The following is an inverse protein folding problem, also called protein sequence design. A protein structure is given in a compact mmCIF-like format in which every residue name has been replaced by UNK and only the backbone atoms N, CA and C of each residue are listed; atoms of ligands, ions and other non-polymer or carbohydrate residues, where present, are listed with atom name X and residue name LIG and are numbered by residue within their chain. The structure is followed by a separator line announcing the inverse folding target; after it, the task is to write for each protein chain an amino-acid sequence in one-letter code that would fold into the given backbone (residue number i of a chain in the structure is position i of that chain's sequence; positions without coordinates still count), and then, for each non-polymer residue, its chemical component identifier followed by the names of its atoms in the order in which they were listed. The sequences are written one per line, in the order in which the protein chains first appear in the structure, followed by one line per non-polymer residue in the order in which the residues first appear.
data_IF_384282447997
#
_entry.id   IF_384282447997
#
_cell.length_a   1.000
_cell.length_b   1.000
_cell.length_c   1.000
_cell.angle_alpha   90.00
_cell.angle_beta   90.00
_cell.angle_gamma   90.00
#
_symmetry.space_group_name_H-M   'P 1'
#
loop_
_entity.id
_entity.type
_entity.pdbx_description
1 polymer ?
#
# COMPACT_ATOMS: atom_id res chain seq x y z
N UNK A 1 11.01 -6.18 -15.45
CA UNK A 1 9.63 -6.35 -15.59
C UNK A 1 9.58 -4.73 -16.29
N UNK A 2 9.54 -4.04 -15.38
CA UNK A 2 8.88 -2.47 -15.11
C UNK A 2 10.51 -1.54 -15.92
N UNK A 3 10.25 -0.81 -16.34
CA UNK A 3 11.09 -0.40 -17.33
C UNK A 3 11.83 1.07 -16.35
N UNK A 4 12.85 1.88 -16.55
CA UNK A 4 13.93 2.59 -15.87
C UNK A 4 13.10 3.91 -15.73
N UNK A 5 12.16 3.88 -16.69
CA UNK A 5 11.84 5.86 -17.12
C UNK A 5 10.63 5.55 -16.41
N UNK A 6 9.99 4.71 -16.40
CA UNK A 6 8.64 4.38 -15.54
C UNK A 6 9.53 4.26 -13.55
N UNK A 7 10.20 4.10 -13.29
CA UNK A 7 10.64 3.56 -12.24
C UNK A 7 11.48 5.16 -11.79
N UNK A 8 11.98 5.70 -12.17
CA UNK A 8 12.51 7.01 -12.33
C UNK A 8 11.71 8.15 -12.28
N UNK A 9 10.25 8.07 -12.95
CA UNK A 9 9.39 8.87 -12.65
C UNK A 9 8.40 9.07 -11.37
N UNK A 10 8.40 7.44 -11.56
CA UNK A 10 7.25 7.18 -10.71
C UNK A 10 7.55 7.03 -8.83
N UNK A 11 8.95 7.08 -8.56
CA UNK A 11 9.84 7.44 -7.42
C UNK A 11 9.79 8.74 -7.29
N UNK A 12 10.98 9.70 -8.58
CA UNK A 12 11.18 10.78 -8.09
C UNK A 12 10.35 12.14 -8.23
N UNK A 13 9.02 11.68 -8.76
CA UNK A 13 8.31 12.59 -9.18
C UNK A 13 6.69 12.34 -8.51
N UNK A 14 5.99 11.47 -8.34
CA UNK A 14 4.63 10.72 -8.11
C UNK A 14 4.95 10.21 -6.28
N UNK A 15 5.99 9.91 -5.88
CA UNK A 15 6.38 9.40 -4.49
C UNK A 15 6.72 10.66 -4.10
N UNK A 16 7.33 12.02 -4.86
CA UNK A 16 7.82 12.88 -3.72
C UNK A 16 6.68 13.82 -4.26
N UNK A 17 6.00 14.36 -5.28
CA UNK A 17 4.84 15.16 -4.96
C UNK A 17 3.67 14.61 -4.00
N UNK A 18 3.48 12.97 -3.78
CA UNK A 18 2.74 12.97 -2.11
C UNK A 18 3.35 13.35 -1.33
N UNK A 19 4.98 12.90 -0.90
CA UNK A 19 5.43 13.60 0.23
C UNK A 19 5.15 15.44 0.71
N UNK A 20 5.54 15.69 -0.83
CA UNK A 20 5.84 17.53 -0.82
C UNK A 20 4.59 17.88 -0.09
N UNK A 21 3.21 17.12 -0.39
CA UNK A 21 1.84 18.07 -0.08
C UNK A 21 1.86 17.49 1.00
N UNK A 22 1.88 15.86 1.46
CA UNK A 22 1.79 15.65 2.95
C UNK A 22 2.47 16.59 3.91
N UNK A 23 3.54 17.03 3.94
CA UNK A 23 4.40 17.76 4.32
C UNK A 23 3.75 19.24 4.98
N UNK A 24 3.16 19.74 3.99
CA UNK A 24 2.56 20.91 3.61
C UNK A 24 1.22 20.63 4.81
N UNK A 25 0.55 19.83 4.54
CA UNK A 25 -0.54 19.60 5.06
C UNK A 25 -0.42 19.19 6.38
N UNK A 26 0.88 18.84 6.94
CA UNK A 26 0.77 18.56 8.65
C UNK A 26 1.57 19.29 9.09
N UNK A 27 2.10 20.61 8.35
CA UNK A 27 3.23 21.36 9.04
C UNK A 27 2.66 22.37 10.60
N UNK A 28 3.28 22.07 11.55
CA UNK A 28 2.84 23.17 12.62
C UNK A 28 1.50 22.35 13.11
N UNK A 29 1.32 20.94 13.07
CA UNK A 29 0.26 20.29 13.43
C UNK A 29 0.92 19.10 14.38
N UNK A 30 -0.05 18.39 15.15
CA UNK A 30 0.48 17.37 16.15
C UNK A 30 0.69 15.56 15.25
N UNK A 31 0.43 16.12 13.73
CA UNK A 31 0.56 15.23 12.87
C UNK A 31 2.14 15.03 12.38
N UNK A 32 2.66 15.89 12.63
CA UNK A 32 3.90 16.24 11.93
C UNK A 32 4.69 15.16 12.75
N UNK A 33 4.94 15.09 13.97
CA UNK A 33 5.62 14.39 14.78
C UNK A 33 5.38 12.85 14.51
N UNK A 34 4.43 12.31 14.02
CA UNK A 34 3.78 11.03 14.08
C UNK A 34 4.44 10.03 12.60
N UNK A 35 4.24 9.14 12.51
CA UNK A 35 4.92 7.86 11.72
C UNK A 35 3.98 8.03 10.46
N UNK A 36 4.28 7.88 9.63
CA UNK A 36 3.09 7.27 8.25
C UNK A 36 1.68 6.70 8.68
N UNK A 37 2.36 5.40 9.19
CA UNK A 37 1.48 4.37 9.48
C UNK A 37 0.50 4.89 10.69
N UNK A 38 0.69 5.02 11.53
CA UNK A 38 0.07 5.76 12.58
C UNK A 38 -1.44 6.86 12.16
N UNK A 39 -0.21 7.92 11.32
CA UNK A 39 -0.97 8.51 10.64
C UNK A 39 -2.73 8.21 9.49
N UNK A 40 -2.23 6.83 8.95
CA UNK A 40 -2.67 6.78 7.95
C UNK A 40 -4.01 5.89 8.49
N UNK A 41 -3.53 4.59 9.71
CA UNK A 41 -4.38 3.87 10.42
C UNK A 41 -5.41 4.68 11.23
N UNK A 42 -5.20 5.87 11.63
CA UNK A 42 -6.19 6.24 11.90
C UNK A 42 -6.65 7.84 11.83
N UNK A 43 -6.98 7.67 10.43
CA UNK A 43 -7.18 8.80 9.55
C UNK A 43 -8.63 9.64 10.23
N UNK A 44 -9.56 8.77 11.05
CA UNK A 44 -10.39 9.13 11.75
C UNK A 44 -9.97 10.01 12.47
N UNK A 45 -9.12 9.87 12.91
CA UNK A 45 -8.43 10.87 14.30
C UNK A 45 -7.99 12.61 13.60
N UNK A 46 -7.84 12.61 12.06
CA UNK A 46 -7.45 13.81 11.17
C UNK A 46 -8.32 14.78 11.58
N UNK A 47 -8.26 15.83 11.35
CA UNK A 47 -8.85 17.31 11.40
C UNK A 47 -9.44 17.27 10.13
N UNK A 48 -10.98 17.21 10.13
CA UNK A 48 -11.87 17.12 9.15
C UNK A 48 -11.14 17.93 7.84
N UNK A 49 -10.67 19.04 8.29
CA UNK A 49 -10.26 20.09 6.54
C UNK A 49 -8.60 19.33 6.33
N UNK A 50 -8.03 19.02 6.40
CA UNK A 50 -6.98 18.37 6.22
C UNK A 50 -7.24 16.72 5.96
N UNK A 51 -8.30 16.25 6.59
CA UNK A 51 -8.35 14.83 6.25
C UNK A 51 -8.10 13.94 5.05
N UNK A 52 -9.09 14.90 3.72
CA UNK A 52 -8.66 14.30 2.41
C UNK A 52 -7.39 14.41 2.22
N UNK A 53 -6.59 15.40 2.41
CA UNK A 53 -5.66 15.76 1.76
C UNK A 53 -3.97 14.26 2.24
N UNK A 54 -4.91 14.52 4.00
CA UNK A 54 -3.91 13.57 4.33
C UNK A 54 -3.97 11.82 4.28
N UNK A 55 -5.41 11.90 3.52
CA UNK A 55 -5.51 10.61 2.94
C UNK A 55 -5.06 10.34 1.80
N UNK A 56 -5.33 11.64 0.94
CA UNK A 56 -4.69 10.65 -0.32
C UNK A 56 -2.85 11.19 -0.46
N UNK A 57 -2.75 12.08 0.24
CA UNK A 57 -0.96 12.14 0.18
C UNK A 57 0.06 11.30 0.99
N UNK A 58 -0.96 11.24 1.94
CA UNK A 58 -0.27 10.19 3.39
C UNK A 58 -0.14 8.65 2.91
N UNK A 59 -1.52 8.21 2.23
CA UNK A 59 -1.50 7.00 1.73
C UNK A 59 -0.61 6.74 0.07
N UNK A 60 -0.52 7.92 -0.16
CA UNK A 60 0.04 7.90 -1.36
C UNK A 60 1.50 7.48 -1.00
N UNK A 61 2.64 8.39 0.18
CA UNK A 61 3.88 7.86 0.73
C UNK A 61 3.77 6.85 1.40
N UNK A 62 2.65 6.45 2.31
CA UNK A 62 2.90 5.01 2.42
C UNK A 62 3.17 3.81 1.59
N UNK A 63 2.18 4.18 0.56
CA UNK A 63 1.72 2.72 0.05
C UNK A 63 2.69 2.67 -1.41
N UNK A 64 3.60 3.94 -1.71
CA UNK A 64 5.19 3.93 -2.97
C UNK A 64 6.00 3.12 -1.59
N UNK A 65 6.06 3.95 -0.01
CA UNK A 65 7.31 3.30 0.45
C UNK A 65 7.30 1.95 1.09
N UNK A 66 5.92 1.50 0.97
CA UNK A 66 5.91 -0.42 1.08
C UNK A 66 6.54 -0.86 -0.45
N UNK A 67 5.75 -0.31 -1.11
CA UNK A 67 6.14 -0.87 -3.00
C UNK A 67 7.66 -0.75 -3.34
N UNK A 68 8.07 -0.06 -2.67
CA UNK A 68 9.71 -0.01 -3.35
C UNK A 68 10.43 -1.15 -2.67
N UNK A 69 10.48 -1.46 -1.23
CA UNK A 69 10.67 -1.88 0.05
C UNK A 69 10.35 -3.76 -0.43
N UNK A 70 9.36 -3.94 -1.45
CA UNK A 70 8.42 -5.10 -1.68
C UNK A 70 9.07 -5.51 -3.32
N UNK A 71 9.50 -4.73 -3.49
CA UNK A 71 10.45 -4.65 -5.12
C UNK A 71 11.91 -5.58 -4.89
N UNK A 72 12.33 -6.41 -5.50
CA UNK A 72 13.56 -6.37 -5.83
C UNK A 72 14.24 -7.67 -7.05
N UNK A 73 15.62 -6.96 -7.69
CA UNK A 73 15.81 -8.07 -8.76
C UNK A 73 16.46 -9.32 -8.67
N UNK A 74 16.14 -9.57 -7.03
CA UNK A 74 16.68 -11.18 -6.56
C UNK A 74 15.58 -11.99 -5.88
N UNK A 75 14.31 -11.86 -6.37
CA UNK A 75 12.85 -12.44 -5.77
C UNK A 75 13.27 -14.00 -6.22
N UNK A 76 13.00 -14.77 -5.06
CA UNK A 76 12.80 -16.28 -4.93
C UNK A 76 11.41 -16.60 -4.01
N UNK A 77 10.96 -17.39 -4.51
CA UNK A 77 8.88 -18.30 -3.95
C UNK A 77 9.19 -18.72 -2.82
N UNK A 78 10.07 -18.03 -1.66
CA UNK A 78 10.00 -19.19 -0.51
C UNK A 78 9.78 -18.42 0.72
N UNK A 79 9.70 -19.26 1.76
CA UNK A 79 9.56 -18.70 2.95
C UNK A 79 7.95 -18.77 3.56
N UNK A 80 7.58 -18.39 5.33
CA UNK A 80 7.06 -18.70 5.90
C UNK A 80 5.19 -17.94 5.36
N UNK A 81 5.53 -16.83 4.40
CA UNK A 81 4.41 -16.01 3.96
C UNK A 81 3.83 -17.37 2.57
N UNK A 82 5.09 -17.84 1.66
CA UNK A 82 4.41 -18.42 0.63
C UNK A 82 4.00 -19.94 1.01
N UNK A 83 4.28 -20.39 2.17
CA UNK A 83 4.17 -21.64 2.68
C UNK A 83 2.81 -21.50 3.21
N UNK A 84 2.66 -20.27 4.22
CA UNK A 84 0.92 -20.31 3.96
C UNK A 84 0.04 -19.87 3.05
N UNK A 85 0.21 -19.21 2.14
CA UNK A 85 -0.28 -18.72 1.02
C UNK A 85 -0.79 -20.12 0.04
N UNK A 86 0.35 -21.39 0.23
CA UNK A 86 0.31 -22.29 -0.13
C UNK A 86 -1.01 -23.74 0.84
N UNK A 87 -0.92 -23.03 2.02
CA UNK A 87 -1.88 -23.77 2.65
C UNK A 87 -3.35 -23.30 2.59
N UNK A 88 -3.25 -22.07 2.19
CA UNK A 88 -4.99 -21.93 1.92
C UNK A 88 -5.41 -21.66 1.07
N UNK A 89 -4.60 -21.24 -0.24
CA UNK A 89 -4.84 -21.35 -1.68
C UNK A 89 -4.57 -22.82 -2.53
N UNK A 90 -4.02 -23.70 -1.72
CA UNK A 90 -3.41 -24.91 -1.71
C UNK A 90 -2.07 -25.20 -3.22
N UNK A 91 -2.07 -23.64 -4.04
CA UNK A 91 -1.18 -23.44 -4.52
C UNK A 91 -0.80 -21.87 -4.72
N UNK A 92 0.57 -21.80 -5.13
CA UNK A 92 1.21 -20.16 -5.41
C UNK A 92 0.69 -19.83 -6.57
N UNK A 93 0.43 -20.61 -7.52
CA UNK A 93 -0.58 -20.34 -8.77
C UNK A 93 -2.03 -19.88 -8.55
N UNK A 94 -2.55 -20.12 -8.06
CA UNK A 94 -3.94 -20.43 -7.51
C UNK A 94 -4.54 -18.53 -6.93
N UNK A 95 -3.40 -18.56 -6.03
CA UNK A 95 -2.88 -17.53 -5.33
C UNK A 95 -3.04 -16.32 -6.18
N UNK A 96 -1.50 -16.14 -7.04
CA UNK A 96 -1.33 -14.90 -8.09
C UNK A 96 -2.43 -15.03 -9.27
N UNK A 97 -3.38 -16.03 -9.55
CA UNK A 97 -4.50 -15.84 -10.32
C UNK A 97 -5.55 -15.30 -9.66
N UNK A 98 -6.25 -15.19 -8.43
CA UNK A 98 -7.08 -14.37 -7.63
C UNK A 98 -6.21 -13.25 -7.35
N UNK A 99 -4.97 -13.15 -6.96
CA UNK A 99 -4.40 -11.52 -6.80
C UNK A 99 -4.59 -11.07 -7.91
N UNK A 100 -3.97 -11.62 -9.27
CA UNK A 100 -4.26 -11.22 -10.71
C UNK A 100 -5.58 -10.61 -11.45
N UNK A 101 -6.42 -11.48 -10.94
CA UNK A 101 -7.78 -10.89 -11.20
C UNK A 101 -8.38 -10.13 -10.61
N UNK A 102 -8.29 -10.11 -9.20
CA UNK A 102 -8.45 -8.45 -7.93
C UNK A 102 -7.49 -7.14 -8.70
N UNK A 103 -6.76 -7.18 -9.21
CA UNK A 103 -5.93 -6.44 -9.60
C UNK A 103 -6.72 -5.74 -10.86
N UNK A 104 -6.91 -6.42 -11.85
CA UNK A 104 -7.05 -6.66 -13.07
C UNK A 104 -8.84 -5.66 -13.00
N UNK A 105 -9.36 -6.76 -12.14
CA UNK A 105 -10.70 -6.12 -11.66
C UNK A 105 -10.87 -4.63 -10.92
N UNK A 106 -9.80 -4.09 -10.68
CA UNK A 106 -9.68 -2.50 -10.37
C UNK A 106 -9.95 -1.67 -10.62
N UNK A 107 -11.57 -1.34 -10.99
CA UNK A 107 -11.77 -0.14 -11.86
C UNK A 107 -11.28 1.42 -11.43
N UNK A 108 -10.54 1.87 -12.59
CA UNK A 108 -9.70 3.29 -12.20
C UNK A 108 -8.74 3.18 -11.43
N UNK A 109 -7.61 4.12 -10.63
CA UNK A 109 -6.96 4.21 -10.25
C UNK A 109 -6.61 3.39 -8.34
N UNK A 110 -5.81 2.43 -8.29
CA UNK A 110 -6.13 2.03 -6.98
C UNK A 110 -4.83 1.01 -7.13
N UNK A 111 -5.08 0.16 -5.43
CA UNK A 111 -4.17 -0.82 -5.25
C UNK A 111 -4.73 -2.59 -5.32
N UNK A 112 -3.62 -3.24 -5.65
CA UNK A 112 -4.16 -4.76 -5.30
C UNK A 112 -3.55 -5.19 -3.54
N UNK A 113 -3.78 -5.93 -3.05
CA UNK A 113 -3.37 -5.91 -1.41
C UNK A 113 -3.18 -7.45 -1.02
N UNK A 114 -1.69 -7.98 -0.69
CA UNK A 114 -2.34 -9.08 0.38
C UNK A 114 -1.87 -8.75 1.96
N UNK A 115 -3.18 -8.86 2.49
CA UNK A 115 -3.19 -8.29 4.03
C UNK A 115 -3.19 -9.64 5.00
N UNK A 116 -2.40 -9.27 6.17
CA UNK A 116 -3.05 -10.09 7.51
C UNK A 116 -4.01 -9.29 8.08
N UNK A 117 -5.07 -10.51 8.28
CA UNK A 117 -6.66 -9.83 9.00
C UNK A 117 -6.78 -10.53 9.87
N UNK A 118 -7.01 -10.46 11.70
CA UNK A 118 -6.82 -11.28 12.50
C UNK A 118 -6.05 -12.35 12.04
N UNK A 119 -4.92 -12.21 11.94
CA UNK A 119 -3.66 -13.62 11.55
C UNK A 119 -3.89 -14.45 10.71
N UNK A 120 -4.80 -14.22 9.70
CA UNK A 120 -5.66 -14.89 8.65
C UNK A 120 -5.08 -13.88 6.87
N UNK A 121 -4.69 -14.54 6.05
CA UNK A 121 -4.21 -13.77 4.56
C UNK A 121 -5.77 -13.18 3.76
N UNK A 122 -5.67 -12.26 3.79
CA UNK A 122 -6.97 -12.01 2.66
C UNK A 122 -6.15 -11.28 1.23
N UNK A 123 -6.86 -10.90 0.34
CA UNK A 123 -6.56 -10.25 -1.03
C UNK A 123 -7.65 -9.52 -0.98
N UNK A 124 -7.29 -7.88 -1.07
CA UNK A 124 -8.18 -6.79 -1.29
C UNK A 124 -7.89 -6.02 -2.29
N UNK A 125 -8.47 -4.90 -2.40
CA UNK A 125 -8.06 -3.96 -3.41
C UNK A 125 -8.70 -2.49 -2.80
N UNK A 126 -7.90 -1.69 -2.95
CA UNK A 126 -8.12 -0.50 -2.57
C UNK A 126 -8.19 0.72 -3.57
N UNK A 127 -9.21 2.36 -3.46
CA UNK A 127 -9.28 3.13 -4.44
C UNK A 127 -8.47 4.10 -4.51
N UNK A 128 -7.44 4.65 -5.57
CA UNK A 128 -6.69 5.87 -5.07
C UNK A 128 -5.57 5.22 -4.25
N UNK A 129 -5.69 6.37 -3.14
CA UNK A 129 -4.00 5.63 -2.18
C UNK A 129 -4.70 5.30 -1.18
N UNK A 130 -5.83 5.02 -0.64
CA UNK A 130 -6.53 4.10 -0.15
C UNK A 130 -5.77 3.08 0.68
N UNK A 131 -5.13 2.91 1.62
CA UNK A 131 -4.87 1.98 2.28
C UNK A 131 -5.59 0.68 3.32
N UNK A 132 -5.14 -0.73 3.61
CA UNK A 132 -6.14 -1.78 4.18
C UNK A 132 -5.53 -1.21 5.49
N UNK A 133 -4.66 -0.56 5.88
CA UNK A 133 -4.08 0.22 7.61
C UNK A 133 -5.49 0.94 8.34
N UNK A 134 -6.45 1.57 7.50
CA UNK A 134 -7.45 2.29 7.76
C UNK A 134 -8.57 1.49 8.22
N UNK A 135 -8.17 -0.06 7.68
CA UNK A 135 -9.48 -1.22 8.04
C UNK A 135 -9.13 -1.76 8.76
N UNK A 136 -7.90 -1.72 9.67
CA UNK A 136 -7.46 -2.55 10.55
C UNK A 136 -6.33 -4.00 10.25
N UNK A 137 -6.22 -3.69 9.10
CA UNK A 137 -5.84 -4.80 8.23
C UNK A 137 -4.25 -4.71 7.69
N UNK A 138 -3.48 -5.20 8.17
CA UNK A 138 -1.72 -4.88 8.06
C UNK A 138 -1.41 -5.41 6.22
N UNK A 139 -1.17 -4.82 5.54
CA UNK A 139 -0.61 -4.74 4.38
C UNK A 139 0.62 -5.39 4.09
N UNK A 140 0.97 -6.63 3.72
CA UNK A 140 1.82 -7.31 3.28
C UNK A 140 3.06 -7.49 1.90
N UNK A 141 2.24 -7.13 1.10
CA UNK A 141 2.12 -6.83 -0.54
C UNK A 141 1.59 -5.91 -0.82
N UNK A 142 1.86 -5.33 -2.15
CA UNK A 142 0.68 -4.14 -2.77
C UNK A 142 1.59 -4.04 -4.29
N UNK A 143 0.31 -4.12 -5.11
CA UNK A 143 0.65 -3.60 -6.46
C UNK A 143 -0.22 -2.51 -7.29
#
# INVERSE_FOLDING_TARGET
HIDKETMEIHHDKHHNTYVTKLNAAVEGTDLEAKSIEEIVANLDSVPSDIQTVVRNNGGGHLNHSLFWELLTPNSEEKGEVVDKIKEQWGSLDEFKKEFADKAAARFGSGWAWLVVNNGQLEIVTTPNQDNPLTEGKTPILGL
#
